data_IF_696197210088
#
_entry.id   IF_696197210088
#
_cell.length_a   1.000
_cell.length_b   1.000
_cell.length_c   1.000
_cell.angle_alpha   90.00
_cell.angle_beta   90.00
_cell.angle_gamma   90.00
#
_symmetry.space_group_name_H-M   'P 1'
#
loop_
_entity.id
_entity.type
_entity.pdbx_description
1 polymer ?
#
# COMPACT_ATOMS: atom_id res chain seq x y z
N UNK A 1 -19.60 17.68 6.76
CA UNK A 1 -18.69 17.36 8.17
C UNK A 1 -18.42 15.70 7.64
N UNK A 2 -17.46 15.67 8.71
CA UNK A 2 -16.91 14.12 8.37
C UNK A 2 -17.54 13.28 9.65
N UNK A 3 -17.77 12.21 9.72
CA UNK A 3 -18.24 11.32 10.73
C UNK A 3 -17.15 10.57 11.77
N UNK A 4 -16.02 11.11 11.37
CA UNK A 4 -14.72 11.37 12.55
C UNK A 4 -15.31 11.78 13.44
N UNK A 5 -15.10 11.01 14.63
CA UNK A 5 -15.22 11.64 15.96
C UNK A 5 -14.31 12.00 17.13
N UNK A 6 -13.35 10.92 17.34
CA UNK A 6 -12.33 10.88 17.78
C UNK A 6 -10.73 10.33 17.47
N UNK A 7 -9.92 10.51 17.86
CA UNK A 7 -8.48 9.34 17.72
C UNK A 7 -8.47 8.72 19.12
N UNK A 8 -8.42 7.10 18.64
CA UNK A 8 -8.54 6.00 19.78
C UNK A 8 -7.64 5.62 20.19
N UNK A 9 -6.83 5.44 21.21
CA UNK A 9 -5.44 4.33 21.71
C UNK A 9 -6.06 3.12 21.06
N UNK A 10 -5.08 2.22 20.23
CA UNK A 10 -5.05 0.90 19.91
C UNK A 10 -5.12 0.01 20.88
N UNK A 11 -4.85 0.37 22.63
CA UNK A 11 -4.02 -0.51 23.18
C UNK A 11 -4.89 -0.19 24.62
N UNK A 12 -4.87 1.14 25.16
CA UNK A 12 -5.76 1.40 26.31
C UNK A 12 -6.99 2.35 26.22
N UNK A 13 -7.66 2.66 24.98
CA UNK A 13 -8.90 2.61 24.62
C UNK A 13 -9.15 4.43 24.87
N UNK A 14 -8.05 4.85 25.62
CA UNK A 14 -7.84 6.80 25.65
C UNK A 14 -8.32 6.88 24.36
N UNK A 15 -9.26 8.16 24.72
CA UNK A 15 -9.82 9.09 23.24
C UNK A 15 -9.25 10.22 23.21
N UNK A 16 -8.96 10.81 22.63
CA UNK A 16 -8.39 12.08 22.05
C UNK A 16 -8.89 13.17 20.77
N UNK A 17 -9.06 14.15 21.14
CA UNK A 17 -9.75 15.06 19.68
C UNK A 17 -9.14 15.08 18.60
N UNK A 18 -9.24 15.40 17.49
CA UNK A 18 -9.35 15.37 16.37
C UNK A 18 -7.92 16.01 16.29
N UNK A 19 -6.47 16.03 15.89
CA UNK A 19 -5.52 16.82 16.12
C UNK A 19 -4.14 16.20 15.41
N UNK A 20 -3.55 16.68 15.21
CA UNK A 20 -2.14 16.00 14.83
C UNK A 20 -0.83 15.52 15.92
N UNK A 21 -1.80 14.05 15.96
CA UNK A 21 -1.28 13.18 17.12
C UNK A 21 -1.14 11.72 16.79
N UNK A 22 -0.42 11.11 16.86
CA UNK A 22 0.00 9.82 16.61
C UNK A 22 0.15 8.42 17.82
N UNK A 23 0.82 9.16 18.65
CA UNK A 23 0.61 8.36 20.12
C UNK A 23 -0.17 8.71 21.32
N UNK A 24 -0.62 7.97 21.64
CA UNK A 24 -1.41 7.70 23.25
C UNK A 24 -0.46 8.54 24.37
N UNK A 25 -0.52 9.82 25.04
CA UNK A 25 0.18 9.68 26.34
C UNK A 25 0.66 8.55 27.41
N UNK A 26 -0.45 7.80 27.42
CA UNK A 26 -0.31 6.92 28.79
C UNK A 26 0.16 6.27 28.39
N UNK A 27 0.37 5.33 27.17
CA UNK A 27 1.06 4.07 26.84
C UNK A 27 2.09 4.06 25.85
N UNK A 28 2.28 5.25 24.96
CA UNK A 28 2.48 5.52 24.06
C UNK A 28 2.41 4.63 22.46
N UNK A 29 0.96 3.86 22.81
CA UNK A 29 1.09 2.98 21.85
C UNK A 29 0.05 3.88 20.29
N UNK A 30 -0.08 3.29 19.34
CA UNK A 30 -0.91 3.91 18.15
C UNK A 30 -1.75 4.45 18.33
N UNK A 31 -2.22 5.78 17.81
CA UNK A 31 -3.82 5.94 17.67
C UNK A 31 -4.44 5.62 16.23
N UNK A 32 -5.86 5.03 16.29
CA UNK A 32 -6.76 5.34 15.13
C UNK A 32 -7.49 6.30 15.41
N UNK A 33 -8.31 6.57 13.87
CA UNK A 33 -9.54 7.23 13.60
C UNK A 33 -10.74 6.55 14.22
N UNK A 34 -11.73 6.76 15.35
CA UNK A 34 -12.81 6.27 15.28
C UNK A 34 -14.14 6.95 14.93
N UNK A 35 -15.32 6.55 14.29
CA UNK A 35 -16.49 6.96 13.60
C UNK A 35 -17.56 7.10 14.30
N UNK A 36 -18.83 7.94 14.22
CA UNK A 36 -20.18 7.18 14.44
C UNK A 36 -20.97 6.78 13.27
N UNK A 37 -19.99 5.17 13.62
CA UNK A 37 -20.87 4.34 12.65
C UNK A 37 -22.78 3.92 12.44
N UNK A 38 -22.89 4.72 14.09
CA UNK A 38 -23.91 4.78 14.04
C UNK A 38 -25.42 5.84 13.56
N UNK A 39 -24.44 6.58 13.14
CA UNK A 39 -25.08 7.47 12.11
C UNK A 39 -24.89 7.41 10.87
N UNK A 40 -23.64 6.55 10.51
CA UNK A 40 -23.07 6.50 9.41
C UNK A 40 -24.54 5.39 8.62
N UNK A 41 -24.81 4.52 9.46
CA UNK A 41 -25.34 3.28 9.03
C UNK A 41 -27.04 3.43 8.49
N UNK A 42 -26.96 4.63 8.69
CA UNK A 42 -28.21 5.00 8.44
C UNK A 42 -27.98 6.12 7.19
N UNK A 43 -27.57 6.86 6.84
CA UNK A 43 -27.18 7.70 5.80
C UNK A 43 -26.40 7.27 4.41
N UNK A 44 -25.52 6.32 4.68
CA UNK A 44 -24.40 5.75 4.17
C UNK A 44 -25.66 4.12 3.32
N UNK A 45 -25.42 4.34 2.34
CA UNK A 45 -26.44 3.69 1.23
C UNK A 45 -24.80 3.26 0.13
N UNK A 46 -25.46 2.08 -0.71
CA UNK A 46 -24.42 1.88 -1.96
C UNK A 46 -24.75 2.69 -2.94
N UNK A 47 -25.72 3.39 -3.00
CA UNK A 47 -26.21 4.25 -4.30
C UNK A 47 -25.62 5.58 -4.14
N UNK A 48 -25.41 5.81 -2.66
CA UNK A 48 -24.94 7.13 -2.39
C UNK A 48 -23.34 7.15 -2.59
N UNK A 49 -23.32 5.96 -2.62
CA UNK A 49 -21.32 5.78 -3.32
C UNK A 49 -20.98 5.77 -4.50
N UNK A 50 -22.02 4.92 -4.93
CA UNK A 50 -21.83 4.72 -6.67
C UNK A 50 -22.18 6.74 -7.02
N UNK A 51 -23.03 7.27 -6.36
CA UNK A 51 -23.14 8.98 -7.12
C UNK A 51 -21.72 8.89 -7.14
N UNK A 52 -20.63 9.20 -5.83
CA UNK A 52 -19.31 9.75 -5.83
C UNK A 52 -18.72 10.11 -7.00
N UNK A 53 -17.61 10.20 -7.22
CA UNK A 53 -16.61 10.54 -8.18
C UNK A 53 -15.66 9.44 -8.55
N UNK A 54 -15.17 8.94 -9.74
CA UNK A 54 -14.39 7.94 -9.72
C UNK A 54 -13.03 7.80 -9.45
N UNK A 55 -12.96 8.08 -8.37
CA UNK A 55 -11.59 8.29 -7.06
C UNK A 55 -12.17 7.76 -6.06
N UNK A 56 -11.35 7.47 -4.93
CA UNK A 56 -11.41 7.17 -4.01
C UNK A 56 -12.36 7.95 -2.79
N UNK A 57 -12.48 9.39 -3.42
CA UNK A 57 -13.20 10.20 -2.74
C UNK A 57 -14.81 9.65 -2.81
N UNK A 58 -15.42 8.71 -3.78
CA UNK A 58 -16.57 8.28 -3.56
C UNK A 58 -16.81 7.83 -1.68
N UNK A 59 -15.98 6.94 -1.07
CA UNK A 59 -15.79 6.88 0.29
C UNK A 59 -15.52 8.14 1.45
N UNK A 60 -15.78 9.24 0.56
CA UNK A 60 -15.56 10.47 1.45
C UNK A 60 -15.87 10.26 3.13
N UNK A 61 -16.82 9.54 3.16
CA UNK A 61 -18.15 9.80 4.46
C UNK A 61 -17.77 9.02 5.09
N UNK A 62 -16.46 8.00 4.82
CA UNK A 62 -15.67 6.85 5.54
C UNK A 62 -14.49 7.26 6.11
N UNK A 63 -14.00 8.57 5.46
CA UNK A 63 -12.70 9.11 5.96
C UNK A 63 -12.73 10.36 6.55
N UNK A 64 -11.51 10.55 7.65
CA UNK A 64 -11.59 11.62 8.35
C UNK A 64 -11.43 12.67 8.09
N UNK A 65 -11.91 13.44 6.88
CA UNK A 65 -11.93 14.74 6.25
C UNK A 65 -13.31 15.31 6.00
N UNK A 66 -13.01 16.48 5.98
CA UNK A 66 -14.22 17.46 5.59
C UNK A 66 -14.10 17.35 3.68
N UNK A 67 -15.29 18.58 2.96
CA UNK A 67 -15.47 18.47 1.90
C UNK A 67 -14.33 18.83 0.76
N UNK A 68 -13.29 19.45 1.55
CA UNK A 68 -12.52 19.95 0.63
C UNK A 68 -11.04 19.57 0.29
N UNK A 69 -11.40 18.47 -0.53
CA UNK A 69 -10.32 17.16 -0.37
C UNK A 69 -8.88 17.57 -1.28
N UNK A 70 -7.71 17.07 -1.14
CA UNK A 70 -6.59 16.98 -2.06
C UNK A 70 -6.28 16.33 -2.96
N UNK A 71 -7.45 15.72 -4.21
CA UNK A 71 -7.38 14.66 -4.99
C UNK A 71 -6.48 15.49 -6.73
N UNK A 72 -5.82 13.98 -6.50
CA UNK A 72 -4.85 14.00 -8.02
C UNK A 72 -5.46 12.99 -8.97
N UNK A 73 -7.02 12.78 -8.83
CA UNK A 73 -7.21 11.05 -9.45
C UNK A 73 -6.59 10.55 -9.02
N UNK A 74 -6.59 9.96 -7.81
CA UNK A 74 -6.46 8.75 -6.68
C UNK A 74 -7.06 8.10 -6.20
N UNK A 75 -7.04 6.46 -6.50
CA UNK A 75 -7.92 5.55 -6.28
C UNK A 75 -8.78 5.08 -7.49
N UNK A 76 -9.55 4.53 -7.38
CA UNK A 76 -11.05 3.75 -7.68
C UNK A 76 -10.30 2.97 -9.09
N UNK A 77 -8.87 2.05 -8.52
CA UNK A 77 -7.81 1.69 -9.90
C UNK A 77 -8.89 0.38 -10.22
N UNK A 78 -8.40 -0.19 -11.23
CA UNK A 78 -8.92 -1.06 -11.79
C UNK A 78 -8.61 -2.48 -10.98
N UNK A 79 -9.92 -3.35 -10.46
CA UNK A 79 -9.86 -4.86 -10.49
C UNK A 79 -9.83 -5.76 -11.45
N UNK A 80 -8.81 -6.25 -11.81
CA UNK A 80 -9.18 -7.08 -13.43
C UNK A 80 -8.79 -8.82 -13.04
N UNK A 81 -9.40 -9.43 -13.90
CA UNK A 81 -9.54 -10.80 -13.53
C UNK A 81 -8.47 -11.28 -14.29
N UNK A 82 -7.27 -11.83 -13.38
CA UNK A 82 -6.45 -12.62 -13.84
C UNK A 82 -6.33 -14.27 -14.15
N UNK A 83 -6.70 -14.19 -15.54
CA UNK A 83 -7.67 -15.00 -16.44
C UNK A 83 -6.12 -16.18 -16.75
N UNK A 84 -5.05 -15.82 -17.46
CA UNK A 84 -3.91 -16.27 -17.82
C UNK A 84 -3.06 -16.76 -16.83
N UNK A 85 -3.04 -15.97 -15.27
CA UNK A 85 -1.66 -16.02 -14.51
C UNK A 85 -2.95 -17.09 -13.60
N UNK A 86 -4.16 -17.34 -13.27
CA UNK A 86 -4.98 -17.72 -12.73
C UNK A 86 -4.71 -19.55 -13.15
N UNK A 87 -5.00 -19.39 -14.33
CA UNK A 87 -4.77 -21.07 -15.15
C UNK A 87 -3.33 -21.45 -14.69
N UNK A 88 -1.94 -20.45 -15.07
CA UNK A 88 -0.79 -21.00 -14.68
C UNK A 88 -0.93 -21.33 -13.24
N UNK A 89 -1.53 -20.47 -12.34
CA UNK A 89 -1.61 -20.97 -10.53
C UNK A 89 -2.51 -22.10 -10.20
N UNK A 90 -3.77 -22.29 -11.01
CA UNK A 90 -4.66 -23.32 -11.03
C UNK A 90 -5.63 -22.59 -10.24
N UNK A 91 -5.96 -21.43 -9.97
CA UNK A 91 -6.63 -20.84 -9.57
C UNK A 91 -8.15 -19.39 -10.09
N UNK A 92 -9.40 -20.36 -10.13
CA UNK A 92 -10.26 -19.72 -10.90
C UNK A 92 -11.03 -18.68 -11.27
N UNK A 93 -10.93 -18.16 -9.86
CA UNK A 93 -11.17 -16.58 -9.41
C UNK A 93 -10.03 -16.08 -8.87
N UNK A 94 -9.48 -15.60 -9.94
CA UNK A 94 -7.69 -14.49 -9.13
C UNK A 94 -8.50 -13.29 -9.86
N UNK A 95 -8.28 -12.42 -8.75
CA UNK A 95 -8.36 -10.56 -9.44
C UNK A 95 -7.00 -10.09 -9.12
N UNK A 96 -6.66 -9.65 -9.96
CA UNK A 96 -5.68 -8.20 -9.35
C UNK A 96 -6.28 -6.76 -9.34
N UNK A 97 -6.33 -6.49 -7.74
CA UNK A 97 -6.03 -4.79 -7.78
C UNK A 97 -5.03 -4.28 -7.85
N UNK A 98 -5.01 -3.29 -9.31
CA UNK A 98 -3.81 -2.73 -9.91
C UNK A 98 -3.38 -0.90 -9.40
N UNK A 99 -2.86 -1.05 -8.54
CA UNK A 99 -2.46 0.22 -8.13
C UNK A 99 -1.59 0.40 -8.71
N UNK A 100 -1.15 0.31 -9.07
CA UNK A 100 0.23 1.01 -10.38
C UNK A 100 0.13 1.77 -11.21
N UNK A 101 -1.40 1.91 -11.28
CA UNK A 101 -2.26 3.08 -12.09
C UNK A 101 -3.13 4.08 -11.43
N UNK A 102 -2.27 4.44 -9.98
CA UNK A 102 -2.40 5.89 -9.20
C UNK A 102 -1.48 6.47 -9.98
N UNK A 103 -1.72 8.20 -9.45
CA UNK A 103 -1.39 9.38 -10.08
C UNK A 103 0.37 9.33 -10.22
N UNK A 104 1.37 8.77 -9.12
CA UNK A 104 2.61 8.54 -8.95
C UNK A 104 2.98 7.23 -9.33
N UNK A 105 2.15 6.19 -9.61
CA UNK A 105 2.38 5.14 -10.03
C UNK A 105 2.57 4.16 -8.36
N UNK A 106 2.02 4.31 -7.39
CA UNK A 106 1.45 3.55 -6.56
C UNK A 106 0.50 3.39 -5.66
N UNK A 107 0.35 2.74 -4.58
CA UNK A 107 -0.84 3.13 -3.74
C UNK A 107 -1.08 4.00 -2.35
N UNK A 108 0.45 4.99 -2.20
CA UNK A 108 0.62 5.63 -1.86
C UNK A 108 -0.25 7.00 -2.00
N UNK A 109 -0.71 7.21 -3.21
CA UNK A 109 -1.22 8.17 -3.30
C UNK A 109 -2.64 8.07 -2.29
N UNK A 110 -3.20 6.81 -2.24
CA UNK A 110 -4.53 6.93 -1.27
C UNK A 110 -4.12 7.50 0.39
N UNK A 111 -3.03 7.26 1.21
CA UNK A 111 -3.28 7.74 2.20
C UNK A 111 -2.66 9.03 2.60
N UNK A 112 -2.00 9.39 1.07
CA UNK A 112 -1.15 10.49 0.87
C UNK A 112 -2.33 11.56 1.22
N UNK A 113 -3.47 11.33 -0.01
CA UNK A 113 -4.16 12.40 -0.41
C UNK A 113 -5.05 12.59 0.92
N UNK A 114 -5.30 11.70 1.88
CA UNK A 114 -5.82 11.60 3.38
C UNK A 114 -4.82 12.74 3.71
N UNK A 115 -3.77 12.53 4.11
CA UNK A 115 -2.81 12.94 5.07
C UNK A 115 -3.13 14.63 4.74
N UNK A 116 -2.76 15.07 3.40
CA UNK A 116 -2.40 16.01 2.55
C UNK A 116 -3.53 17.21 3.18
N UNK A 117 -5.14 16.39 2.71
CA UNK A 117 -6.47 17.20 2.70
C UNK A 117 -6.33 17.54 4.43
N UNK A 118 -5.80 16.50 5.62
CA UNK A 118 -6.24 16.74 6.83
C UNK A 118 -4.97 17.68 7.16
N UNK A 119 -3.90 17.56 6.59
CA UNK A 119 -2.56 18.81 7.41
C UNK A 119 -2.89 20.09 6.99
N UNK A 120 -4.09 20.32 5.33
CA UNK A 120 -4.70 21.45 5.47
C UNK A 120 -5.83 21.81 6.03
N UNK A 121 -6.39 20.92 6.51
CA UNK A 121 -7.42 21.31 7.36
C UNK A 121 -7.00 21.82 9.12
N UNK A 122 -6.09 21.03 9.16
CA UNK A 122 -5.22 21.74 10.51
C UNK A 122 -4.34 22.79 10.52
N UNK A 123 -4.39 23.26 9.63
CA UNK A 123 -3.63 24.82 9.26
C UNK A 123 -2.58 24.50 9.02
N UNK A 124 -1.99 23.44 8.43
CA UNK A 124 -0.35 23.75 8.07
C UNK A 124 -0.15 24.34 6.51
N UNK A 125 0.84 24.69 6.20
CA UNK A 125 0.99 25.42 5.18
C UNK A 125 2.51 24.58 5.04
N UNK A 126 2.60 23.49 5.45
CA UNK A 126 3.96 23.10 5.36
C UNK A 126 3.83 21.25 5.56
N UNK A 127 4.25 20.83 4.71
CA UNK A 127 3.95 18.97 4.82
C UNK A 127 5.10 18.27 5.24
N UNK A 128 5.90 17.42 5.10
CA UNK A 128 6.90 17.00 5.32
C UNK A 128 6.87 14.94 5.70
N UNK A 129 8.11 14.50 4.94
CA UNK A 129 8.12 13.10 5.10
C UNK A 129 9.52 12.72 5.22
N UNK A 130 9.70 11.40 5.90
CA UNK A 130 11.39 10.91 5.92
C UNK A 130 11.05 9.44 4.45
N UNK A 131 11.17 9.51 3.34
CA UNK A 131 11.48 8.72 2.46
C UNK A 131 11.95 8.70 0.97
N UNK A 132 12.91 7.52 0.47
CA UNK A 132 13.07 7.97 -1.15
C UNK A 132 12.59 7.40 -1.48
N UNK A 133 11.39 6.75 -1.54
CA UNK A 133 10.40 6.32 -2.78
C UNK A 133 9.01 6.54 -2.99
N UNK A 134 8.32 5.62 -3.37
CA UNK A 134 6.49 5.97 -3.21
C UNK A 134 5.91 6.75 -2.52
N UNK A 135 6.19 7.32 -1.07
CA UNK A 135 5.75 8.35 -0.25
C UNK A 135 6.40 9.41 -0.80
N UNK A 136 7.85 9.67 -0.41
CA UNK A 136 8.12 10.71 -0.57
C UNK A 136 7.55 11.46 -2.12
N UNK A 137 7.94 10.56 -3.52
CA UNK A 137 6.92 11.26 -4.73
C UNK A 137 5.55 11.48 -4.35
N UNK A 138 4.24 10.70 -3.58
CA UNK A 138 3.33 10.90 -3.35
C UNK A 138 3.06 12.31 -2.52
N UNK A 139 3.73 12.19 -1.62
CA UNK A 139 3.80 13.82 -0.92
C UNK A 139 4.38 15.20 -1.73
N UNK A 140 5.37 14.99 -2.53
CA UNK A 140 5.51 16.08 -3.06
C UNK A 140 4.69 16.18 -4.02
N UNK A 141 3.83 15.24 -4.77
CA UNK A 141 2.68 15.35 -5.62
C UNK A 141 1.59 16.33 -5.10
N UNK A 142 0.65 15.72 -4.11
CA UNK A 142 -0.48 15.98 -3.37
C UNK A 142 0.27 17.50 -2.28
N UNK A 143 1.41 17.38 -1.93
CA UNK A 143 1.84 19.06 -1.74
C UNK A 143 1.80 20.29 -2.26
N UNK A 144 2.04 19.63 -3.47
CA UNK A 144 2.20 20.88 -4.98
C UNK A 144 0.77 21.19 -5.63
N UNK A 145 -0.29 20.30 -5.46
CA UNK A 145 -1.30 20.20 -5.67
C UNK A 145 -2.31 20.40 -4.72
N UNK A 146 -1.78 20.76 -3.54
CA UNK A 146 -2.48 21.60 -2.51
C UNK A 146 -1.80 22.97 -2.41
N UNK A 147 -0.88 23.62 -3.06
CA UNK A 147 -0.33 24.74 -2.46
C UNK A 147 0.57 24.80 -1.51
N UNK A 148 0.63 23.68 -0.97
CA UNK A 148 1.67 23.60 0.29
C UNK A 148 3.49 23.10 0.05
N UNK A 149 4.04 23.99 0.91
CA UNK A 149 5.92 23.10 1.14
C UNK A 149 6.43 21.90 1.58
N UNK A 150 6.65 21.28 0.86
CA UNK A 150 7.30 20.10 0.70
C UNK A 150 8.47 19.97 1.49
N UNK A 151 8.63 19.09 2.88
CA UNK A 151 10.21 18.59 2.54
C UNK A 151 10.51 17.41 2.42
N UNK A 152 10.97 16.56 1.82
CA UNK A 152 12.01 14.96 2.33
C UNK A 152 12.88 15.23 2.37
N UNK A 153 13.32 14.22 3.85
CA UNK A 153 14.56 13.99 3.97
C UNK A 153 14.22 12.76 4.00
N UNK A 154 16.09 12.02 3.12
CA UNK A 154 16.54 11.68 2.25
C UNK A 154 18.06 10.97 3.03
N UNK A 155 18.30 10.05 3.65
CA UNK A 155 19.52 9.66 3.82
C UNK A 155 20.59 10.01 2.44
N UNK A 156 22.00 10.38 3.02
CA UNK A 156 23.00 11.26 2.11
C UNK A 156 23.87 10.37 0.65
N UNK A 157 23.00 8.96 0.89
CA UNK A 157 23.88 7.82 -0.19
C UNK A 157 22.81 7.90 -0.98
N UNK A 158 21.53 8.29 -1.10
CA UNK A 158 20.68 8.22 -2.78
C UNK A 158 20.86 8.65 -3.54
N UNK A 159 20.98 7.75 -4.77
CA UNK A 159 21.30 8.05 -5.81
C UNK A 159 20.59 9.38 -6.78
N UNK A 160 20.96 10.15 -7.55
CA UNK A 160 20.36 11.09 -7.81
C UNK A 160 18.89 10.77 -8.88
N UNK A 161 18.87 9.61 -9.81
CA UNK A 161 18.32 9.11 -10.49
C UNK A 161 17.06 8.56 -9.88
N UNK A 162 17.26 8.08 -8.52
CA UNK A 162 15.68 7.62 -7.74
C UNK A 162 15.03 8.79 -7.13
N UNK A 163 15.45 9.96 -7.25
CA UNK A 163 14.46 11.51 -6.65
C UNK A 163 14.00 11.84 -7.58
N UNK A 164 14.57 11.93 -8.70
CA UNK A 164 13.76 12.49 -10.21
C UNK A 164 12.11 12.66 -10.23
N UNK A 165 11.52 11.30 -9.94
CA UNK A 165 10.04 10.88 -9.57
C UNK A 165 9.54 11.79 -8.53
N UNK A 166 10.05 12.23 -7.56
CA UNK A 166 10.42 13.16 -6.56
C UNK A 166 10.53 15.00 -6.84
N UNK A 167 11.57 14.83 -7.24
CA UNK A 167 11.88 16.48 -7.63
C UNK A 167 11.40 17.18 -8.67
N UNK A 168 11.06 16.54 -9.33
CA UNK A 168 9.82 17.31 -10.58
C UNK A 168 8.45 17.71 -10.27
N UNK A 169 8.17 17.57 -8.63
CA UNK A 169 7.01 18.30 -8.25
C UNK A 169 7.46 19.67 -7.48
N UNK A 170 8.95 19.71 -7.41
CA UNK A 170 9.72 20.73 -6.30
C UNK A 170 9.51 20.67 -4.78
N UNK A 171 9.65 19.55 -4.29
CA UNK A 171 9.71 19.82 -3.02
C UNK A 171 11.51 20.09 -2.51
N UNK A 172 11.22 20.62 -1.39
CA UNK A 172 12.94 20.70 -0.82
C UNK A 172 13.49 19.15 -0.49
N UNK A 173 14.47 18.81 -0.77
CA UNK A 173 14.90 17.78 -0.46
C UNK A 173 16.16 17.82 0.19
N UNK A 174 16.03 17.47 1.61
CA UNK A 174 16.71 17.75 2.36
C UNK A 174 17.92 16.54 2.63
N UNK A 175 19.08 16.35 2.52
CA UNK A 175 19.95 15.35 2.29
C UNK A 175 20.48 15.04 3.85
N UNK A 176 20.31 14.41 4.49
CA UNK A 176 21.10 13.83 6.41
C UNK A 176 22.12 13.57 5.98
N UNK A 177 23.40 13.32 6.22
CA UNK A 177 24.38 13.19 6.92
C UNK A 177 23.83 11.71 7.76
N UNK A 178 24.13 10.49 7.37
CA UNK A 178 23.78 9.43 8.80
C UNK A 178 22.73 7.95 7.70
N UNK A 179 22.27 7.22 9.04
CA UNK A 179 21.37 6.42 8.47
C UNK A 179 19.80 6.76 8.04
N UNK A 180 19.02 5.85 7.76
CA UNK A 180 17.69 6.18 8.09
C UNK A 180 16.77 6.64 9.23
N UNK A 181 17.38 5.45 10.48
CA UNK A 181 17.22 5.92 11.33
C UNK A 181 17.71 7.41 12.08
N UNK A 182 18.60 7.78 11.69
CA UNK A 182 19.01 9.05 11.86
C UNK A 182 18.16 10.20 11.37
N UNK A 183 17.65 9.78 10.03
CA UNK A 183 16.65 10.57 9.46
C UNK A 183 15.43 10.49 10.29
N UNK A 184 15.07 9.56 10.61
CA UNK A 184 13.79 9.21 11.09
C UNK A 184 13.82 9.85 12.81
N UNK A 185 14.83 9.55 13.60
CA UNK A 185 15.12 10.92 14.81
C UNK A 185 15.20 12.20 14.28
N UNK A 186 15.76 12.99 13.31
CA UNK A 186 15.84 14.10 13.22
C UNK A 186 14.39 14.64 12.84
N UNK A 187 13.54 14.14 12.15
CA UNK A 187 12.13 14.14 11.75
C UNK A 187 11.56 14.22 13.21
N UNK A 188 11.75 13.18 13.72
CA UNK A 188 10.37 13.12 15.43
C UNK A 188 11.21 14.34 16.06
N UNK A 189 12.43 15.00 16.49
CA UNK A 189 12.42 16.15 16.91
C UNK A 189 12.22 17.29 16.15
N UNK A 190 11.57 17.62 14.42
CA UNK A 190 11.06 18.58 14.12
C UNK A 190 10.14 18.70 13.96
N UNK A 191 9.10 17.64 14.69
CA UNK A 191 7.59 17.65 14.63
C UNK A 191 7.25 18.58 15.90
N UNK A 192 8.38 18.19 16.99
CA UNK A 192 8.07 18.66 18.32
C UNK A 192 8.34 20.36 18.51
N UNK A 193 9.29 20.69 17.46
CA UNK A 193 9.93 22.27 17.18
C UNK A 193 9.29 22.91 16.14
N UNK A 194 8.46 22.56 14.91
CA UNK A 194 8.00 23.47 13.63
C UNK A 194 6.52 22.68 13.22
N UNK A 195 5.35 23.95 13.58
CA UNK A 195 4.51 23.43 12.89
C UNK A 195 3.95 23.07 11.48
N UNK A 196 4.56 21.48 11.31
CA UNK A 196 4.90 21.06 10.47
C UNK A 196 3.52 19.29 10.02
N UNK A 197 2.95 19.51 9.42
CA UNK A 197 2.66 17.90 8.77
C UNK A 197 3.34 17.15 8.34
N UNK A 198 3.80 16.40 9.84
CA UNK A 198 4.88 15.10 9.13
C UNK A 198 3.68 13.39 9.05
N UNK A 199 3.63 13.46 7.38
CA UNK A 199 2.67 12.40 7.15
C UNK A 199 3.04 11.24 7.78
N UNK A 200 3.90 10.79 7.78
CA UNK A 200 3.67 9.18 8.40
C UNK A 200 4.61 9.29 10.15
N UNK A 201 4.13 10.56 10.58
CA UNK A 201 4.47 10.86 11.92
C UNK A 201 3.36 11.35 12.75
N UNK A 202 2.99 12.55 13.14
CA UNK A 202 1.87 13.53 13.52
C UNK A 202 0.80 13.38 12.90
N UNK A 203 0.66 13.15 11.45
CA UNK A 203 -0.15 12.21 10.54
C UNK A 203 -0.73 11.28 10.16
N UNK A 204 -0.03 10.34 11.21
CA UNK A 204 -0.20 8.78 10.68
C UNK A 204 -1.49 8.11 11.30
N UNK A 205 -2.13 8.58 11.59
CA UNK A 205 -3.52 8.36 12.10
C UNK A 205 -4.74 8.70 10.94
N UNK A 206 -4.68 9.83 10.50
CA UNK A 206 -5.20 10.15 8.98
C UNK A 206 -4.56 9.33 8.22
N UNK A 207 -3.31 9.68 7.57
CA UNK A 207 -2.48 8.53 6.70
C UNK A 207 -3.17 7.08 6.47
N UNK A 208 -3.15 6.68 8.08
CA UNK A 208 -3.67 5.16 7.85
C UNK A 208 -5.12 4.78 7.21
N UNK A 209 -5.79 6.11 7.33
CA UNK A 209 -7.88 5.96 6.90
C UNK A 209 -7.39 5.84 5.49
N UNK A 210 -6.75 6.71 4.47
CA UNK A 210 -6.67 6.42 3.05
C UNK A 210 -6.30 4.81 2.75
N UNK A 211 -5.89 4.07 3.15
CA UNK A 211 -5.27 2.82 2.84
C UNK A 211 -6.81 1.79 2.96
N UNK A 212 -7.87 2.20 3.65
CA UNK A 212 -9.03 1.76 3.77
C UNK A 212 -9.96 1.19 1.98
N UNK A 213 -9.70 2.63 1.51
CA UNK A 213 -10.23 2.97 0.25
C UNK A 213 -9.87 1.24 -1.26
N UNK A 214 -8.63 0.72 -0.45
CA UNK A 214 -8.69 -0.58 -1.31
C UNK A 214 -9.16 -1.50 -1.00
N UNK A 215 -9.83 -1.75 0.28
CA UNK A 215 -11.22 -3.05 0.73
C UNK A 215 -12.43 -2.70 -0.09
N UNK A 216 -13.00 -1.17 0.28
CA UNK A 216 -13.89 -0.16 -0.14
C UNK A 216 -13.72 -0.71 -1.45
N UNK A 217 -13.02 -0.19 -2.14
CA UNK A 217 -13.27 -0.38 -3.60
C UNK A 217 -13.34 -1.94 -4.09
N UNK A 218 -12.32 -2.46 -3.66
CA UNK A 218 -12.59 -4.02 -4.15
C UNK A 218 -13.76 -4.91 -3.54
N UNK A 219 -14.33 -4.50 -2.72
CA UNK A 219 -15.97 -4.71 -1.92
C UNK A 219 -17.20 -4.44 -3.29
N UNK A 220 -16.95 -2.84 -3.60
CA UNK A 220 -18.02 -2.47 -4.82
C UNK A 220 -17.63 -2.63 -5.80
N UNK A 221 -16.36 -3.13 -6.55
CA UNK A 221 -15.97 -3.76 -7.96
C UNK A 221 -16.13 -5.35 -7.83
N UNK A 222 -16.31 -5.98 -6.94
CA UNK A 222 -16.84 -7.39 -7.08
C UNK A 222 -18.48 -7.50 -6.41
N UNK A 223 -19.37 -6.37 -6.91
CA UNK A 223 -20.73 -6.30 -6.63
C UNK A 223 -21.30 -5.94 -4.83
N UNK A 224 -20.46 -5.83 -4.34
CA UNK A 224 -20.46 -5.35 -2.82
C UNK A 224 -20.74 -6.57 -1.99
N UNK A 225 -19.58 -7.32 -2.24
CA UNK A 225 -18.94 -8.45 -2.12
C UNK A 225 -17.83 -8.95 -1.11
N UNK A 226 -17.45 -9.40 -0.01
CA UNK A 226 -16.10 -9.76 0.66
C UNK A 226 -15.67 -10.81 -0.11
N UNK A 227 -14.05 -10.69 -1.07
CA UNK A 227 -12.95 -11.51 -1.28
C UNK A 227 -12.96 -12.50 -0.11
N UNK A 228 -13.05 -14.05 -0.79
CA UNK A 228 -12.43 -15.34 0.07
C UNK A 228 -11.11 -15.42 0.49
N UNK A 229 -10.35 -14.89 -0.46
CA UNK A 229 -8.66 -14.29 0.09
C UNK A 229 -8.47 -13.26 -0.31
N UNK A 230 -7.56 -12.37 0.58
CA UNK A 230 -6.61 -11.29 0.04
C UNK A 230 -5.29 -11.90 0.25
N UNK A 231 -4.37 -11.17 -0.65
CA UNK A 231 -2.95 -11.60 -1.08
C UNK A 231 -2.42 -10.17 -0.99
N UNK A 232 -1.88 -9.75 0.41
CA UNK A 232 -0.98 -8.33 0.15
C UNK A 232 0.41 -8.08 1.17
N UNK A 233 1.37 -7.17 0.38
CA UNK A 233 2.73 -6.79 0.43
C UNK A 233 2.78 -6.14 1.24
N UNK A 234 3.45 -6.47 2.76
CA UNK A 234 3.92 -5.96 3.61
C UNK A 234 4.83 -5.74 4.19
N UNK A 235 4.85 -3.87 4.27
CA UNK A 235 6.41 -3.62 4.63
C UNK A 235 5.87 -3.04 6.24
N UNK A 236 5.16 -2.21 6.91
CA UNK A 236 5.22 -1.99 8.75
C UNK A 236 4.04 -3.16 8.84
N UNK A 237 3.01 -3.19 7.85
CA UNK A 237 1.68 -4.16 8.73
C UNK A 237 0.38 -3.16 8.30
N UNK A 238 0.61 -1.85 7.97
CA UNK A 238 -0.34 -1.34 8.29
C UNK A 238 -1.95 -1.40 7.36
N UNK A 239 -1.25 -0.96 6.19
CA UNK A 239 -2.24 -1.03 5.27
C UNK A 239 -3.05 -2.64 5.05
N UNK A 240 -2.40 -3.53 4.94
CA UNK A 240 -2.98 -4.98 5.19
C UNK A 240 -4.02 -5.10 6.09
N UNK A 241 -3.75 -4.21 7.45
CA UNK A 241 -4.48 -4.02 8.24
C UNK A 241 -6.02 -3.43 8.23
N UNK A 242 -5.53 -2.16 7.74
CA UNK A 242 -6.60 -1.29 7.09
C UNK A 242 -7.66 -1.77 6.35
N UNK A 243 -7.09 -2.57 5.05
CA UNK A 243 -8.03 -3.14 4.54
C UNK A 243 -8.90 -4.28 5.24
N UNK A 244 -8.52 -5.30 5.91
CA UNK A 244 -9.28 -5.87 6.99
C UNK A 244 -9.93 -5.04 7.71
N UNK A 245 -9.96 -3.95 8.09
CA UNK A 245 -10.87 -2.83 8.81
C UNK A 245 -12.06 -2.57 8.04
N UNK A 246 -11.48 -2.27 6.33
CA UNK A 246 -12.46 -1.81 5.65
C UNK A 246 -14.08 -2.61 5.46
N UNK A 247 -13.21 -3.59 5.50
CA UNK A 247 -14.06 -4.60 4.90
C UNK A 247 -14.87 -5.26 6.11
N UNK A 248 -14.57 -4.93 7.29
CA UNK A 248 -15.58 -5.49 8.46
C UNK A 248 -16.40 -3.97 8.81
N UNK A 249 -15.69 -2.81 9.00
CA UNK A 249 -16.48 -1.72 8.50
C UNK A 249 -18.30 -1.78 7.42
N UNK A 250 -17.41 -1.72 6.36
CA UNK A 250 -18.95 -2.52 5.45
C UNK A 250 -20.06 -3.53 5.99
N UNK A 251 -19.51 -4.34 6.63
CA UNK A 251 -20.37 -5.29 7.06
C UNK A 251 -21.21 -4.69 8.08
N UNK A 252 -20.15 -4.10 9.15
CA UNK A 252 -21.32 -3.27 10.32
C UNK A 252 -21.72 -2.55 9.32
N UNK A 253 -22.06 -1.59 8.62
CA UNK A 253 -22.50 -0.92 8.10
C UNK A 253 -23.92 -1.05 7.31
N UNK A 254 -23.60 -2.82 7.15
CA UNK A 254 -24.97 -3.59 6.19
C UNK A 254 -24.92 -3.00 4.65
N UNK A 255 -23.63 -2.81 4.53
CA UNK A 255 -23.33 -2.78 3.24
C UNK A 255 -23.13 -4.29 2.02
N UNK A 256 -22.31 -4.86 2.77
CA UNK A 256 -21.74 -6.26 2.64
C UNK A 256 -22.65 -7.09 3.57
N UNK A 257 -22.11 -8.50 3.00
CA UNK A 257 -22.41 -9.77 4.03
C UNK A 257 -21.59 -9.66 4.69
N UNK A 258 -21.37 -10.92 6.14
CA UNK A 258 -20.69 -10.70 7.11
C UNK A 258 -19.28 -10.83 6.53
N UNK A 259 -17.90 -10.98 7.16
CA UNK A 259 -17.25 -11.07 6.42
C UNK A 259 -16.05 -12.33 7.05
N UNK A 260 -15.76 -12.86 6.20
CA UNK A 260 -15.15 -14.52 6.22
C UNK A 260 -13.78 -14.46 5.35
N UNK A 261 -13.31 -13.70 4.64
CA UNK A 261 -12.19 -13.19 4.29
C UNK A 261 -11.01 -13.44 5.62
N UNK A 262 -9.85 -14.74 4.55
CA UNK A 262 -8.64 -15.02 4.72
C UNK A 262 -7.41 -13.97 4.20
N UNK A 263 -7.02 -13.61 5.35
CA UNK A 263 -5.63 -12.55 4.74
C UNK A 263 -4.64 -12.75 4.93
N UNK A 264 -3.70 -12.78 3.61
CA UNK A 264 -2.37 -13.49 3.58
C UNK A 264 -1.58 -12.52 3.43
N UNK A 265 -0.50 -12.58 4.74
CA UNK A 265 0.43 -10.99 4.64
C UNK A 265 1.91 -11.77 3.92
N UNK A 266 2.07 -11.11 3.22
CA UNK A 266 3.55 -11.71 1.74
C UNK A 266 4.94 -10.88 2.64
N UNK A 267 6.29 -10.71 2.50
CA UNK A 267 7.13 -10.13 3.07
C UNK A 267 8.22 -10.99 1.80
N UNK A 268 9.49 -9.80 1.68
CA UNK A 268 11.07 -10.12 1.62
C UNK A 268 11.58 -11.27 2.22
N UNK A 269 12.23 -12.67 1.74
CA UNK A 269 12.83 -13.12 3.02
C UNK A 269 14.01 -12.76 3.50
N UNK A 270 14.90 -11.90 2.82
CA UNK A 270 15.38 -10.68 3.55
C UNK A 270 14.65 -9.94 4.28
N UNK A 271 13.85 -9.74 4.74
CA UNK A 271 13.30 -8.54 5.72
C UNK A 271 11.59 -9.17 5.92
N UNK A 272 11.71 -10.11 6.53
CA UNK A 272 10.22 -10.90 7.21
C UNK A 272 9.88 -11.02 8.31
N UNK A 273 10.27 -9.64 9.61
CA UNK A 273 9.94 -10.10 10.91
C UNK A 273 8.65 -10.21 11.61
N UNK A 274 7.59 -10.11 10.09
CA UNK A 274 5.71 -10.68 10.49
C UNK A 274 5.83 -11.76 10.31
N UNK A 275 6.58 -12.60 8.84
CA UNK A 275 6.17 -13.97 8.96
C UNK A 275 7.35 -15.01 9.63
N UNK A 276 8.36 -14.52 10.20
CA UNK A 276 9.17 -15.06 11.01
C UNK A 276 8.31 -15.43 12.58
N UNK A 277 7.90 -14.50 13.01
CA UNK A 277 6.84 -13.90 13.79
C UNK A 277 5.52 -14.86 14.20
N UNK A 278 4.90 -15.31 12.87
CA UNK A 278 4.09 -15.66 11.96
C UNK A 278 3.95 -17.04 12.73
N UNK A 279 5.35 -18.08 11.84
CA UNK A 279 5.53 -19.07 11.74
C UNK A 279 6.48 -19.42 13.10
N UNK A 280 7.00 -18.96 13.94
CA UNK A 280 7.23 -19.22 15.23
C UNK A 280 6.30 -19.29 16.31
N UNK A 281 5.14 -18.88 15.82
CA UNK A 281 3.40 -19.06 16.50
C UNK A 281 3.39 -18.02 17.30
N UNK A 282 4.30 -17.36 17.55
CA UNK A 282 4.28 -15.98 18.60
C UNK A 282 3.49 -14.29 18.06
N UNK A 283 3.28 -13.66 18.76
CA UNK A 283 2.48 -12.07 18.36
C UNK A 283 3.61 -11.23 18.74
N UNK A 284 5.29 -11.50 19.35
CA UNK A 284 6.14 -10.78 19.39
C UNK A 284 6.81 -10.45 17.92
N UNK A 285 6.90 -9.60 17.73
CA UNK A 285 7.73 -9.25 16.38
C UNK A 285 9.24 -8.76 16.55
N UNK A 286 10.39 -9.51 16.46
CA UNK A 286 11.82 -9.69 16.53
C UNK A 286 12.31 -8.37 15.22
N UNK A 287 12.63 -7.52 15.58
CA UNK A 287 13.34 -6.88 14.60
C UNK A 287 14.10 -6.96 13.67
N UNK A 288 14.50 -7.19 12.30
CA UNK A 288 15.93 -7.69 11.46
C UNK A 288 16.13 -6.62 10.94
N UNK A 289 17.57 -6.80 10.44
CA UNK A 289 18.03 -5.53 9.36
C UNK A 289 17.99 -6.38 7.68
N UNK A 290 17.34 -5.15 7.16
CA UNK A 290 17.07 -5.64 5.72
C UNK A 290 17.81 -5.93 5.02
N UNK A 291 17.93 -6.93 4.51
CA UNK A 291 18.58 -7.84 3.00
C UNK A 291 18.07 -8.19 1.62
N UNK A 292 17.64 -7.36 1.19
CA UNK A 292 16.49 -7.46 -0.18
C UNK A 292 16.75 -6.80 -0.98
N UNK A 293 16.32 -6.76 -2.32
CA UNK A 293 16.19 -5.84 -3.08
C UNK A 293 14.94 -4.81 -3.49
N UNK A 294 13.85 -5.84 -3.05
CA UNK A 294 12.65 -5.27 -2.65
C UNK A 294 12.42 -3.72 -1.77
N UNK A 295 13.43 -2.95 -2.25
CA UNK A 295 13.11 -1.82 -1.25
C UNK A 295 11.66 -1.28 -0.61
N UNK A 296 10.56 -1.47 -1.23
CA UNK A 296 9.83 -0.56 -0.81
C UNK A 296 8.74 -1.21 0.31
N UNK A 297 8.91 -2.78 0.53
CA UNK A 297 8.73 -2.83 1.41
C UNK A 297 9.30 -3.58 2.75
N UNK A 298 11.26 -3.35 2.85
CA UNK A 298 11.88 -3.85 3.75
C UNK A 298 12.21 -2.73 4.57
N UNK A 299 11.45 -3.31 5.96
CA UNK A 299 10.89 -2.57 6.77
C UNK A 299 11.25 -3.39 8.03
N UNK A 300 12.68 -3.51 8.52
CA UNK A 300 12.86 -4.80 9.77
C UNK A 300 12.36 -4.26 11.23
N UNK A 301 11.57 -3.31 11.17
CA UNK A 301 10.99 -3.06 12.62
C UNK A 301 9.63 -2.75 12.42
N UNK A 302 8.99 -3.15 11.96
CA UNK A 302 7.24 -2.84 11.32
C UNK A 302 6.03 -2.41 12.86
N UNK A 303 6.07 -1.13 12.99
CA UNK A 303 5.36 -0.75 13.59
C UNK A 303 4.12 -1.43 13.82
N UNK A 304 3.48 -1.73 12.80
CA UNK A 304 2.10 -2.58 12.74
C UNK A 304 2.08 -3.95 13.02
N UNK A 305 3.10 -4.74 12.84
CA UNK A 305 3.58 -5.83 13.01
C UNK A 305 2.56 -6.73 13.94
N UNK A 306 2.19 -6.22 15.31
CA UNK A 306 1.69 -7.30 16.08
C UNK A 306 0.22 -6.81 15.40
N UNK A 307 -0.23 -6.04 14.99
CA UNK A 307 -1.81 -5.97 14.44
C UNK A 307 -2.21 -6.61 13.22
N UNK A 308 -1.04 -7.05 12.09
CA UNK A 308 -0.63 -6.85 11.08
C UNK A 308 -0.82 -8.63 11.41
N UNK A 309 -0.41 -9.36 12.33
CA UNK A 309 -0.39 -11.26 13.06
C UNK A 309 -1.48 -11.29 14.34
N UNK A 310 -2.12 -10.23 14.44
CA UNK A 310 -3.64 -10.19 14.88
C UNK A 310 -4.78 -10.16 13.93
N UNK A 311 -4.48 -10.15 12.65
CA UNK A 311 -5.45 -9.71 11.51
C UNK A 311 -5.81 -11.37 11.00
N UNK A 312 -4.18 -11.79 10.49
CA UNK A 312 -3.74 -13.19 10.14
C UNK A 312 -4.18 -14.28 11.01
N UNK A 313 -4.47 -14.07 12.15
CA UNK A 313 -5.06 -15.08 12.87
C UNK A 313 -6.43 -14.93 13.24
N UNK A 314 -6.77 -13.67 13.10
CA UNK A 314 -8.25 -13.49 13.65
C UNK A 314 -9.41 -14.12 11.88
N UNK A 315 -8.82 -13.40 11.00
CA UNK A 315 -9.36 -13.95 9.84
C UNK A 315 -8.69 -15.66 9.51
N UNK A 316 -8.06 -16.88 10.03
CA UNK A 316 -7.50 -17.33 9.56
C UNK A 316 -7.07 -17.65 8.10
N UNK A 317 -6.23 -16.60 8.31
CA UNK A 317 -5.02 -16.18 7.32
C UNK A 317 -3.67 -16.98 6.78
N UNK A 318 -2.65 -16.28 6.64
CA UNK A 318 -1.16 -16.98 6.25
C UNK A 318 -0.32 -15.78 6.71
N UNK A 319 0.96 -16.08 6.96
CA UNK A 319 2.02 -15.46 5.90
C UNK A 319 3.03 -16.13 5.38
N UNK A 320 3.63 -15.74 4.50
CA UNK A 320 4.61 -16.11 3.19
C UNK A 320 5.51 -15.20 2.98
N UNK A 321 6.50 -15.82 2.91
CA UNK A 321 8.13 -14.91 2.52
C UNK A 321 8.50 -15.80 1.46
N UNK A 322 8.95 -14.60 0.16
CA UNK A 322 9.95 -15.12 -0.85
C UNK A 322 11.27 -14.30 -0.98
N UNK A 323 11.76 -15.35 -2.04
CA UNK A 323 13.15 -14.86 -1.86
C UNK A 323 13.25 -13.72 -2.90
N UNK A 324 14.28 -12.71 -3.05
CA UNK A 324 14.87 -11.54 -4.22
C UNK A 324 14.55 -12.58 -5.98
N UNK A 325 15.31 -13.96 -6.12
CA UNK A 325 15.33 -14.09 -7.22
C UNK A 325 13.03 -14.72 -7.65
N UNK A 326 12.90 -15.00 -6.50
CA UNK A 326 11.36 -15.71 -6.43
C UNK A 326 10.32 -14.14 -6.96
N UNK A 327 10.44 -13.25 -6.60
CA UNK A 327 10.21 -12.16 -6.56
C UNK A 327 10.68 -11.44 -8.15
N UNK A 328 12.04 -11.68 -8.04
CA UNK A 328 11.95 -11.14 -10.08
C UNK A 328 11.15 -12.52 -11.05
N UNK A 329 10.53 -13.31 -10.45
CA UNK A 329 10.42 -14.50 -11.29
C UNK A 329 8.83 -14.10 -11.28
N UNK A 330 8.61 -13.54 -10.17
CA UNK A 330 6.61 -13.18 -9.77
C UNK A 330 6.60 -11.82 -11.04
N UNK A 331 7.12 -10.94 -10.89
CA UNK A 331 7.50 -9.68 -11.87
C UNK A 331 7.52 -10.02 -12.74
N UNK A 332 7.92 -11.05 -13.52
CA UNK A 332 8.09 -11.50 -14.89
C UNK A 332 6.76 -12.41 -15.42
N UNK A 333 6.41 -12.98 -14.48
CA UNK A 333 5.23 -13.98 -15.00
C UNK A 333 4.03 -13.44 -15.05
N UNK A 334 3.75 -11.74 -13.92
CA UNK A 334 2.84 -10.99 -13.92
C UNK A 334 2.77 -10.82 -15.52
N UNK A 335 4.05 -9.87 -15.57
CA UNK A 335 3.90 -9.02 -16.87
C UNK A 335 3.80 -10.04 -18.08
N UNK A 336 4.34 -11.14 -18.46
CA UNK A 336 4.46 -12.18 -19.36
C UNK A 336 2.69 -12.66 -19.29
N UNK A 337 1.52 -12.88 -18.35
CA UNK A 337 0.60 -13.38 -18.66
C UNK A 337 -0.39 -12.20 -18.48
N UNK A 338 -0.53 -11.06 -17.75
CA UNK A 338 -1.60 -9.81 -18.28
C UNK A 338 -0.94 -9.02 -18.07
N UNK A 339 -0.28 -8.82 -18.67
CA UNK A 339 0.60 -7.42 -19.22
C UNK A 339 0.81 -6.23 -17.88
N UNK A 340 0.72 -6.89 -16.86
CA UNK A 340 1.39 -5.70 -15.41
C UNK A 340 2.77 -5.84 -15.53
N UNK A 341 3.53 -4.95 -15.43
CA UNK A 341 4.84 -4.71 -15.21
C UNK A 341 4.54 -4.08 -13.73
N UNK A 342 4.97 -4.92 -12.75
CA UNK A 342 5.27 -4.37 -11.06
C UNK A 342 5.88 -4.11 -10.72
N UNK A 343 6.63 -3.07 -10.07
CA UNK A 343 7.94 -3.52 -8.56
C UNK A 343 7.99 -4.60 -7.70
N UNK A 344 9.19 -4.93 -7.25
CA UNK A 344 9.06 -5.96 -6.80
C UNK A 344 8.32 -6.15 -5.80
N UNK A 345 8.02 -5.73 -5.24
CA UNK A 345 7.15 -5.75 -3.79
C UNK A 345 5.63 -6.89 -4.79
N UNK A 346 5.22 -6.61 -5.61
CA UNK A 346 4.17 -6.85 -6.30
C UNK A 346 4.80 -8.35 -6.91
N UNK A 347 6.24 -8.57 -7.27
CA UNK A 347 6.79 -9.85 -7.79
C UNK A 347 6.38 -10.66 -6.57
N UNK A 348 7.01 -10.35 -5.28
CA UNK A 348 6.57 -11.05 -4.00
C UNK A 348 5.21 -11.59 -4.21
N UNK A 349 4.28 -10.80 -3.95
CA UNK A 349 2.69 -11.30 -4.07
C UNK A 349 2.62 -12.34 -5.16
N UNK A 350 3.07 -11.98 -6.00
CA UNK A 350 3.13 -13.20 -7.28
C UNK A 350 3.58 -14.39 -6.47
N UNK A 351 5.24 -14.25 -5.99
CA UNK A 351 5.45 -15.57 -5.74
C UNK A 351 5.01 -16.10 -4.49
N UNK A 352 4.44 -15.41 -3.82
CA UNK A 352 3.80 -16.25 -2.54
C UNK A 352 2.55 -16.74 -2.84
N UNK A 353 1.59 -15.85 -3.72
CA UNK A 353 0.37 -16.58 -4.16
C UNK A 353 0.42 -18.21 -4.83
N UNK A 354 1.76 -18.19 -5.79
CA UNK A 354 2.05 -19.18 -6.17
C UNK A 354 2.07 -20.58 -5.48
N UNK A 355 2.79 -20.11 -3.91
CA UNK A 355 3.86 -21.13 -2.77
C UNK A 355 1.84 -21.15 -2.24
N UNK A 356 1.31 -20.43 -2.17
CA UNK A 356 -0.10 -20.55 -1.15
C UNK A 356 -0.89 -21.79 -2.00
N UNK A 357 -1.32 -21.49 -3.54
CA UNK A 357 -2.03 -22.46 -3.81
C UNK A 357 -1.13 -23.58 -4.58
N UNK A 358 -0.31 -23.66 -4.57
CA UNK A 358 0.67 -24.91 -4.78
C UNK A 358 0.78 -26.00 -3.03
N UNK A 359 0.45 -25.49 -1.78
CA UNK A 359 0.20 -26.04 -0.73
C UNK A 359 -1.28 -26.09 -0.41
N UNK A 360 -2.40 -25.70 -1.19
CA UNK A 360 -3.37 -25.48 -1.02
C UNK A 360 -4.14 -24.89 -0.11
N UNK A 361 -3.20 -23.76 0.37
CA UNK A 361 -3.32 -22.44 1.57
C UNK A 361 -4.65 -22.05 0.90
N UNK A 362 -4.63 -21.67 -0.27
CA UNK A 362 -5.23 -21.41 -1.17
C UNK A 362 -6.19 -22.07 -2.12
N UNK A 363 -7.24 -22.10 -2.23
CA UNK A 363 -8.14 -22.99 -3.06
C UNK A 363 -8.26 -22.67 -4.49
N UNK A 364 -8.45 -23.21 -5.43
CA UNK A 364 -8.82 -23.31 -6.57
C UNK A 364 -10.13 -22.21 -7.04
N UNK A 365 -10.96 -22.75 -6.38
CA UNK A 365 -12.42 -22.25 -6.30
C UNK A 365 -12.73 -20.66 -5.58
N UNK A 366 -11.78 -20.29 -4.68
CA UNK A 366 -11.77 -18.88 -3.72
C UNK A 366 -11.75 -17.55 -4.82
N UNK A 367 -12.34 -17.32 -4.54
CA UNK A 367 -12.34 -15.58 -4.86
C UNK A 367 -10.84 -14.87 -4.33
N UNK A 368 -10.36 -14.98 -4.89
CA UNK A 368 -8.56 -14.41 -4.14
C UNK A 368 -8.51 -12.69 -4.99
N UNK A 369 -8.21 -12.15 -4.31
CA UNK A 369 -7.46 -10.78 -4.71
C UNK A 369 -6.23 -10.59 -4.30
N UNK A 370 -5.05 -10.50 -5.40
CA UNK A 370 -3.79 -9.88 -5.44
C UNK A 370 -3.57 -8.35 -5.27
N UNK A 371 -3.10 -7.80 -4.58
CA UNK A 371 -2.90 -6.38 -4.64
C UNK A 371 -1.19 -6.26 -4.73
N UNK A 372 -1.52 -5.39 -6.10
CA UNK A 372 0.23 -4.90 -7.00
C UNK A 372 -0.01 -3.41 -6.72
N UNK A 373 0.65 -3.34 -5.94
CA UNK A 373 0.76 -1.79 -4.85
C UNK A 373 2.03 -0.80 -5.48
N UNK A 374 2.67 -1.04 -6.65
CA UNK A 374 3.31 -0.40 -7.10
C UNK A 374 4.17 -0.69 -8.52
N UNK A 375 4.09 0.60 -9.10
CA UNK A 375 4.35 -0.11 -10.63
C UNK A 375 6.24 -0.06 -10.91
N UNK A 376 6.53 -1.02 -11.95
CA UNK A 376 7.69 -1.26 -12.69
C UNK A 376 8.79 -0.29 -13.03
N UNK A 377 8.65 0.38 -13.67
CA UNK A 377 8.93 1.38 -13.70
C UNK A 377 9.81 2.34 -12.86
N UNK A 378 9.59 2.13 -11.92
CA UNK A 378 10.19 2.37 -10.73
C UNK A 378 11.76 2.00 -10.28
N UNK A 379 11.46 0.51 -10.40
CA UNK A 379 12.57 -0.15 -10.15
C UNK A 379 13.15 -1.08 -10.85
N UNK A 380 13.03 -0.23 -12.40
CA UNK A 380 13.11 -1.44 -13.45
C UNK A 380 14.74 -1.52 -13.61
N UNK A 381 15.41 -1.21 -13.06
CA UNK A 381 17.20 -2.12 -13.03
C UNK A 381 16.98 -3.40 -12.29
N UNK A 382 15.94 -3.61 -11.69
CA UNK A 382 16.12 -5.08 -11.05
C UNK A 382 15.95 -5.84 -12.08
N UNK A 383 15.47 -6.41 -13.41
CA UNK A 383 14.58 -7.10 -14.29
C UNK A 383 15.96 -6.23 -15.20
N UNK A 384 17.08 -6.04 -15.41
CA UNK A 384 17.69 -5.12 -16.81
C UNK A 384 18.37 -6.11 -17.29
N UNK A 385 18.80 -7.36 -17.16
CA UNK A 385 18.94 -8.69 -17.57
C UNK A 385 18.29 -9.44 -18.45
N UNK A 386 16.80 -9.32 -18.61
CA UNK A 386 15.73 -9.01 -19.48
C UNK A 386 16.18 -8.92 -21.17
N UNK A 387 16.74 -8.06 -21.16
CA UNK A 387 17.21 -7.37 -22.29
C UNK A 387 18.14 -7.61 -23.27
N UNK A 388 18.00 -8.58 -24.23
CA UNK A 388 18.53 -9.75 -25.41
C UNK A 388 17.98 -9.19 -26.23
N UNK A 389 18.40 -8.20 -26.83
CA UNK A 389 17.92 -7.75 -28.41
C UNK A 389 18.74 -8.63 -29.32
N UNK A 390 17.73 -9.14 -30.47
CA UNK A 390 18.61 -9.75 -31.51
C UNK A 390 19.01 -8.76 -32.36
N UNK A 391 19.92 -8.82 -32.90
CA UNK A 391 20.72 -7.57 -33.86
C UNK A 391 20.48 -8.42 -35.45
N UNK A 392 19.47 -7.51 -36.13
CA UNK A 392 18.77 -7.90 -38.04
C UNK A 392 19.69 -6.95 -38.72
N UNK A 393 20.37 -7.06 -40.03
CA UNK A 393 20.42 -6.32 -40.68
C UNK A 393 18.52 -5.80 -41.58
N UNK A 394 19.06 -4.11 -41.87
CA UNK A 394 17.96 -3.99 -42.65
C UNK A 394 16.99 -4.54 -43.83
N UNK A 395 17.05 -6.03 -43.74
CA UNK A 395 16.74 -6.56 -45.24
C UNK A 395 15.60 -7.60 -44.59
N UNK A 396 15.17 -8.13 -45.39
CA UNK A 396 14.12 -9.25 -45.29
C UNK A 396 14.43 -10.50 -45.09
N UNK A 397 15.89 -10.98 -45.30
CA UNK A 397 16.41 -12.44 -45.62
C UNK A 397 16.91 -12.85 -44.09
N UNK A 398 17.29 -11.36 -43.58
CA UNK A 398 17.95 -11.49 -42.06
C UNK A 398 17.06 -11.76 -40.86
N UNK A 399 15.62 -11.31 -41.22
CA UNK A 399 14.88 -11.50 -40.22
C UNK A 399 14.04 -13.03 -40.43
N UNK A 400 13.90 -13.13 -41.69
CA UNK A 400 13.35 -14.54 -42.38
C UNK A 400 14.63 -15.90 -41.53
N UNK A 401 15.90 -15.52 -41.40
CA UNK A 401 17.09 -16.31 -40.66
C UNK A 401 16.50 -16.36 -39.74
N UNK A 402 16.66 -15.23 -38.76
CA UNK A 402 15.82 -15.17 -37.18
C UNK A 402 14.77 -16.02 -37.23
N UNK A 403 13.94 -15.83 -37.83
CA UNK A 403 12.50 -16.32 -37.41
C UNK A 403 12.29 -17.45 -37.71
N UNK A 404 13.88 -18.48 -38.13
CA UNK A 404 13.53 -19.98 -39.24
C UNK A 404 12.95 -20.74 -40.16
N UNK A 405 12.22 -19.51 -40.89
CA UNK A 405 11.42 -19.22 -42.29
C UNK A 405 12.22 -19.43 -43.37
N UNK A 406 12.58 -20.89 -43.79
CA UNK A 406 13.44 -21.04 -45.21
C UNK A 406 12.09 -20.62 -46.25
N UNK A 407 12.63 -19.46 -47.17
CA UNK A 407 11.98 -19.40 -48.46
C UNK A 407 11.89 -20.56 -49.55
#
# INVERSE_FOLDING_TARGET
MTYARALRCRKCGQEYPLQARSLCECCFSSLEVIYDYKTLAKELSREKIAEGPPSMWRYKDLLPVDDDVVDIGTGFTPLLKADRLGKELGLDELYIKNDCLNPTFSFKDRPVSVAITKAREFGFDTVACASTGNLAASVAAHAAKANMKAYVFIPSNVEPGKLVGTAIYNPVLMKVEGSYDDVNRLCAELVQKYKWGFININLRPYYAEGSKTLGYEVAEQLGWRAPDCVVYPAASGLSFTRIWKSLDELSMLGLIEPVNTRMFLTQAAGSSPIVDSFQAGTLHVNPVEPKTIVSSIAIGNPADGYHALMVVRQSNGGACATTDEEAIDGMKLLAQTEGIFTEAAGGVVISALRKLAATGSIKRNELTIAFITGAGPRTQEIVAEIVQPITVRPVLESVEEVLGVSV
#
